data_IF_306317003473
#
_entry.id   IF_306317003473
#
_cell.length_a   1.000
_cell.length_b   1.000
_cell.length_c   1.000
_cell.angle_alpha   90.00
_cell.angle_beta   90.00
_cell.angle_gamma   90.00
#
_symmetry.space_group_name_H-M   'P 1'
#
loop_
_entity.id
_entity.type
_entity.pdbx_description
1 polymer ?
#
# COMPACT_ATOMS: atom_id res chain seq x y z
N UNK A 1 -75.45 -47.76 -1.29
CA UNK A 1 -75.16 -47.37 0.01
C UNK A 1 -74.96 -46.01 0.25
N UNK A 2 -75.77 -45.16 0.19
CA UNK A 2 -75.36 -43.56 0.77
C UNK A 2 -74.06 -43.29 2.02
N UNK A 3 -73.42 -41.93 2.21
CA UNK A 3 -73.72 -40.37 1.12
C UNK A 3 -72.63 -39.78 0.77
N UNK A 4 -73.05 -38.93 -0.11
CA UNK A 4 -72.07 -37.38 0.42
C UNK A 4 -71.80 -36.80 1.50
N UNK A 5 -70.58 -36.02 1.52
CA UNK A 5 -70.72 -34.79 2.05
C UNK A 5 -70.32 -33.71 1.29
N UNK A 6 -71.29 -32.10 1.01
CA UNK A 6 -70.24 -31.35 0.60
C UNK A 6 -70.53 -30.76 1.53
N UNK A 7 -69.72 -29.40 1.69
CA UNK A 7 -69.45 -28.13 2.68
C UNK A 7 -68.84 -27.51 2.26
N UNK A 8 -68.58 -26.48 1.61
CA UNK A 8 -68.96 -25.03 2.11
C UNK A 8 -68.75 -24.45 3.96
N UNK A 9 -67.72 -23.80 4.35
CA UNK A 9 -68.06 -22.04 4.02
C UNK A 9 -66.99 -21.51 4.91
N UNK A 10 -66.20 -20.22 4.22
CA UNK A 10 -66.84 -18.96 5.01
C UNK A 10 -65.65 -18.06 5.05
N UNK A 11 -66.43 -16.62 3.89
CA UNK A 11 -65.58 -15.25 4.18
C UNK A 11 -65.45 -14.85 5.28
N UNK A 12 -64.38 -14.30 5.66
CA UNK A 12 -64.49 -12.96 6.52
C UNK A 12 -62.81 -11.99 5.97
N UNK A 13 -63.98 -11.18 5.37
CA UNK A 13 -63.13 -9.86 5.33
C UNK A 13 -62.89 -8.99 6.27
N UNK A 14 -61.93 -8.37 6.21
CA UNK A 14 -61.42 -7.25 6.22
C UNK A 14 -59.94 -6.56 6.73
N UNK A 15 -59.32 -5.60 5.63
CA UNK A 15 -58.52 -4.85 5.78
C UNK A 15 -57.19 -4.72 6.33
N UNK A 16 -56.22 -3.88 5.63
CA UNK A 16 -54.98 -2.96 5.41
C UNK A 16 -53.64 -3.14 5.92
N UNK A 17 -53.08 -2.98 4.99
CA UNK A 17 -52.10 -2.14 4.46
C UNK A 17 -50.48 -2.64 5.29
N UNK A 18 -49.95 -3.27 4.76
CA UNK A 18 -48.36 -2.70 4.87
C UNK A 18 -47.53 -2.45 2.87
N UNK A 19 -47.24 -1.87 2.61
CA UNK A 19 -46.44 -1.47 1.35
C UNK A 19 -45.52 -2.07 2.35
N UNK A 20 -44.56 -2.65 2.22
CA UNK A 20 -43.14 -2.78 1.89
C UNK A 20 -42.25 -3.30 0.62
N UNK A 21 -41.93 -2.71 0.11
CA UNK A 21 -40.96 -2.57 -1.73
C UNK A 21 -39.65 -3.11 -0.43
N UNK A 22 -39.11 -4.07 -1.31
CA UNK A 22 -37.13 -4.31 -1.01
C UNK A 22 -36.70 -3.31 -1.50
N UNK A 23 -35.84 -2.96 -0.78
CA UNK A 23 -34.71 -1.86 -0.70
C UNK A 23 -33.53 -2.50 -1.02
N UNK A 24 -33.24 -1.56 -1.79
CA UNK A 24 -31.88 -1.86 -3.00
C UNK A 24 -30.93 -1.93 -2.40
N UNK A 25 -29.64 -2.50 -2.91
CA UNK A 25 -28.57 -2.49 -2.98
C UNK A 25 -27.44 -1.36 -2.26
N UNK A 26 -27.24 -2.31 -1.06
CA UNK A 26 -26.12 -2.54 -0.35
C UNK A 26 -24.93 -2.34 -1.27
N UNK A 27 -24.71 -1.19 -1.62
CA UNK A 27 -22.98 -1.38 -2.81
C UNK A 27 -22.28 -1.42 -1.48
N UNK A 28 -21.52 -2.56 -1.99
CA UNK A 28 -19.97 -2.88 -1.00
C UNK A 28 -19.63 -1.54 -1.00
N UNK A 29 -18.96 -1.30 -0.04
CA UNK A 29 -18.23 -0.18 -0.29
C UNK A 29 -16.97 -0.98 0.44
N UNK A 30 -16.51 -1.40 -0.41
CA UNK A 30 -15.41 -2.44 -0.55
C UNK A 30 -14.18 -1.20 -0.43
N UNK A 31 -13.94 -0.84 0.76
CA UNK A 31 -12.61 0.03 1.54
C UNK A 31 -11.17 -0.75 0.50
N UNK A 32 -10.76 -0.22 -0.56
CA UNK A 32 -9.70 -0.99 -0.74
C UNK A 32 -8.44 -0.20 0.14
N UNK A 33 -8.16 -0.75 1.12
CA UNK A 33 -6.61 -0.63 1.66
C UNK A 33 -5.66 -0.19 0.58
N UNK A 34 -5.09 0.64 0.82
CA UNK A 34 -4.06 1.36 0.17
C UNK A 34 -2.77 0.10 0.53
N UNK A 35 -1.91 0.31 -0.68
CA UNK A 35 -1.03 -1.66 0.07
C UNK A 35 -0.13 -0.64 0.49
N UNK A 36 0.58 0.73 0.89
CA UNK A 36 0.69 1.52 1.90
C UNK A 36 0.07 1.32 3.41
N UNK A 37 -1.23 1.73 3.29
CA UNK A 37 -1.62 1.51 4.67
C UNK A 37 -1.23 0.17 5.49
N UNK A 38 -1.12 -0.60 4.62
CA UNK A 38 -1.71 -2.40 4.88
C UNK A 38 0.14 -2.38 5.58
N UNK A 39 0.93 -1.93 4.64
CA UNK A 39 2.50 -2.00 4.85
C UNK A 39 3.02 -1.13 6.08
N UNK A 40 2.53 0.18 6.60
CA UNK A 40 2.48 1.19 7.40
C UNK A 40 2.26 0.24 8.93
N UNK A 41 1.03 -0.34 8.68
CA UNK A 41 0.65 -1.34 9.64
C UNK A 41 1.82 -2.23 10.36
N UNK A 42 2.25 -3.00 9.29
CA UNK A 42 3.40 -3.72 9.63
C UNK A 42 4.76 -3.05 10.42
N UNK A 43 4.64 -1.59 10.34
CA UNK A 43 5.82 -0.59 10.99
C UNK A 43 5.83 -0.50 12.29
N UNK A 44 4.29 -0.73 12.50
CA UNK A 44 4.10 -0.62 13.72
C UNK A 44 5.01 -1.76 14.89
N UNK A 45 5.69 -1.42 15.79
CA UNK A 45 6.39 -2.42 16.40
C UNK A 45 5.90 -3.35 16.79
N UNK A 46 6.73 -4.78 16.48
CA UNK A 46 6.32 -5.80 17.22
C UNK A 46 7.47 -5.58 18.45
N UNK A 47 7.26 -5.92 19.61
CA UNK A 47 8.03 -5.96 20.76
C UNK A 47 8.67 -7.57 20.42
N UNK A 48 10.06 -7.26 20.39
CA UNK A 48 10.41 -8.40 20.63
C UNK A 48 10.35 -9.20 21.18
N UNK A 49 10.31 -10.76 20.93
CA UNK A 49 10.18 -12.09 21.76
C UNK A 49 10.97 -12.25 23.12
N UNK A 50 11.15 -11.85 24.00
CA UNK A 50 11.96 -11.49 25.61
C UNK A 50 13.46 -12.10 25.20
N UNK A 51 14.54 -11.05 24.75
CA UNK A 51 15.48 -11.86 25.34
C UNK A 51 15.90 -12.15 26.27
N UNK A 52 17.12 -13.13 26.50
CA UNK A 52 17.61 -13.86 28.06
C UNK A 52 17.91 -12.79 28.55
N UNK A 53 17.41 -12.90 29.73
CA UNK A 53 17.90 -12.16 31.00
C UNK A 53 19.29 -12.49 31.14
N UNK A 54 20.28 -11.24 31.36
CA UNK A 54 21.52 -11.68 31.82
C UNK A 54 21.18 -11.73 33.33
N UNK A 55 22.43 -13.09 33.83
CA UNK A 55 22.58 -13.47 35.27
C UNK A 55 23.05 -12.61 35.58
N UNK A 56 22.68 -11.89 37.00
CA UNK A 56 23.37 -10.96 37.95
C UNK A 56 23.94 -12.39 39.06
N UNK A 57 25.19 -11.99 38.64
CA UNK A 57 25.73 -12.20 39.64
C UNK A 57 27.79 -11.73 39.17
N UNK A 58 28.29 -11.23 40.86
CA UNK A 58 29.43 -10.93 40.76
C UNK A 58 30.53 -10.68 40.18
N UNK A 59 31.33 -9.62 39.55
CA UNK A 59 32.85 -9.28 40.02
C UNK A 59 33.27 -7.70 40.71
N UNK A 60 33.48 -7.94 41.96
CA UNK A 60 34.04 -6.80 42.08
C UNK A 60 35.11 -6.37 41.82
N UNK A 61 35.56 -5.07 41.39
CA UNK A 61 37.25 -5.11 41.15
C UNK A 61 37.26 -4.58 39.36
N UNK A 62 36.36 -4.00 38.50
CA UNK A 62 36.75 -3.48 37.28
C UNK A 62 37.55 -2.10 37.27
N UNK A 63 38.28 -1.36 36.75
CA UNK A 63 38.76 -0.17 37.17
C UNK A 63 37.34 0.71 35.94
N UNK A 64 37.06 1.90 36.46
CA UNK A 64 36.21 2.89 36.04
C UNK A 64 36.60 3.03 34.40
N UNK A 65 35.38 2.84 33.53
CA UNK A 65 36.07 2.83 31.98
C UNK A 65 36.32 4.20 31.71
N UNK A 66 37.53 5.09 30.90
CA UNK A 66 37.48 6.15 30.22
C UNK A 66 36.22 6.14 28.90
N UNK A 67 35.72 7.85 29.18
CA UNK A 67 34.63 7.58 27.72
C UNK A 67 35.04 6.79 26.63
N UNK A 68 36.27 6.58 26.14
CA UNK A 68 36.59 6.20 24.64
C UNK A 68 36.49 4.79 24.67
N UNK A 69 36.79 4.07 25.95
CA UNK A 69 36.59 2.10 25.87
C UNK A 69 34.99 2.37 26.36
N UNK A 70 34.68 2.91 26.71
CA UNK A 70 32.69 2.63 26.65
C UNK A 70 32.39 3.24 25.59
N UNK A 71 32.55 4.13 24.63
CA UNK A 71 32.02 4.53 23.46
C UNK A 71 32.24 3.03 22.53
N UNK A 72 33.51 2.76 22.18
CA UNK A 72 33.82 1.55 21.74
C UNK A 72 33.02 -0.04 21.87
N UNK A 73 32.86 -0.33 23.07
CA UNK A 73 32.08 -1.25 23.77
C UNK A 73 30.62 -1.35 22.73
N UNK A 74 30.06 0.10 23.01
CA UNK A 74 28.81 0.24 22.38
C UNK A 74 28.75 0.25 21.18
N UNK A 75 29.62 0.95 20.10
CA UNK A 75 29.50 0.27 18.55
C UNK A 75 29.98 -0.97 18.15
N UNK A 76 30.38 -1.61 19.01
CA UNK A 76 30.87 -3.18 19.05
C UNK A 76 29.64 -3.68 19.52
N UNK A 77 28.75 -3.78 20.37
CA UNK A 77 27.51 -4.12 20.29
C UNK A 77 26.59 -3.55 19.45
N UNK A 78 26.57 -2.55 19.03
CA UNK A 78 25.49 -2.12 17.35
C UNK A 78 26.01 -2.98 16.65
N UNK A 79 27.49 -3.21 16.39
CA UNK A 79 27.65 -3.99 14.95
C UNK A 79 27.23 -5.78 15.58
N UNK A 80 26.94 -6.17 16.70
CA UNK A 80 27.10 -7.30 17.05
C UNK A 80 25.55 -7.96 16.66
N UNK A 81 24.97 -6.80 17.05
CA UNK A 81 23.41 -6.68 16.73
C UNK A 81 22.59 -6.33 15.54
N UNK A 82 23.38 -5.82 14.86
CA UNK A 82 23.30 -5.35 13.63
C UNK A 82 23.52 -7.60 12.94
N UNK A 83 24.30 -8.40 12.95
CA UNK A 83 24.92 -9.45 12.81
C UNK A 83 23.52 -10.46 13.25
N UNK A 84 23.31 -10.62 14.48
CA UNK A 84 22.83 -11.52 15.14
C UNK A 84 21.40 -11.23 14.53
N UNK A 85 20.63 -9.93 14.44
CA UNK A 85 19.56 -9.57 13.64
C UNK A 85 19.05 -10.19 12.26
N UNK A 86 20.53 -10.05 11.94
CA UNK A 86 20.42 -10.55 10.06
C UNK A 86 20.38 -11.87 10.45
N UNK A 87 21.09 -12.46 11.21
CA UNK A 87 20.76 -14.35 11.61
C UNK A 87 19.59 -14.70 12.00
N UNK A 88 19.12 -14.19 12.77
CA UNK A 88 17.81 -14.43 12.64
C UNK A 88 16.74 -14.42 11.66
N UNK A 89 16.78 -13.16 10.85
CA UNK A 89 16.05 -12.72 10.11
C UNK A 89 16.17 -13.77 8.82
N UNK A 90 17.22 -14.17 8.17
CA UNK A 90 17.78 -15.05 7.61
C UNK A 90 17.35 -16.29 7.85
N UNK A 91 17.49 -16.41 9.02
CA UNK A 91 16.81 -18.02 9.17
C UNK A 91 14.94 -17.85 9.23
N UNK A 92 14.34 -16.71 9.94
CA UNK A 92 13.01 -16.58 9.51
C UNK A 92 12.94 -16.71 8.20
N UNK A 93 13.67 -16.17 7.22
CA UNK A 93 13.25 -16.47 5.82
C UNK A 93 13.66 -17.76 5.00
N UNK A 94 14.42 -18.92 6.06
CA UNK A 94 15.25 -20.20 5.59
C UNK A 94 13.24 -20.77 5.20
N UNK A 95 13.20 -20.45 7.00
CA UNK A 95 12.33 -21.48 7.78
C UNK A 95 10.70 -21.00 6.93
N UNK A 96 10.55 -19.86 6.24
CA UNK A 96 9.46 -19.55 5.41
C UNK A 96 9.45 -20.18 3.86
N UNK A 97 10.85 -20.46 3.60
CA UNK A 97 10.92 -21.56 2.32
C UNK A 97 11.08 -22.68 2.56
N UNK A 98 11.55 -23.33 3.51
CA UNK A 98 11.47 -24.43 3.59
C UNK A 98 10.88 -25.15 4.37
N UNK A 99 9.71 -24.50 5.23
CA UNK A 99 8.68 -25.41 6.04
C UNK A 99 7.50 -24.82 5.19
N UNK A 100 7.34 -23.44 4.75
CA UNK A 100 6.16 -23.61 3.91
C UNK A 100 5.95 -23.56 2.45
N UNK A 101 6.75 -23.03 1.96
CA UNK A 101 7.19 -22.20 0.37
C UNK A 101 7.18 -23.80 -0.33
N UNK A 102 8.07 -24.73 -0.48
CA UNK A 102 8.61 -25.78 -1.03
C UNK A 102 7.41 -26.94 -0.59
N UNK A 103 7.20 -26.85 0.57
CA UNK A 103 6.06 -28.66 0.70
C UNK A 103 4.51 -27.90 0.24
N UNK A 104 4.68 -26.65 -0.10
CA UNK A 104 3.21 -25.60 -0.65
C UNK A 104 3.39 -26.50 -2.21
N UNK A 105 4.51 -25.42 -2.93
CA UNK A 105 4.58 -26.58 -4.38
C UNK A 105 4.62 -27.64 -4.75
N UNK A 106 5.47 -28.91 -3.85
CA UNK A 106 5.00 -30.26 -3.89
C UNK A 106 3.95 -31.05 -3.82
N UNK A 107 3.34 -30.26 -2.94
CA UNK A 107 1.88 -30.68 -2.79
C UNK A 107 0.57 -30.49 -4.02
N UNK A 108 1.01 -28.91 -4.58
CA UNK A 108 0.40 -28.66 -6.00
C UNK A 108 0.73 -28.91 -6.92
N UNK A 109 1.99 -29.84 -7.13
CA UNK A 109 2.15 -30.51 -8.22
C UNK A 109 1.73 -31.62 -7.89
N UNK A 110 1.32 -32.23 -7.03
CA UNK A 110 0.75 -33.71 -6.94
C UNK A 110 -0.37 -34.40 -8.06
N UNK A 111 -0.30 -35.07 -9.01
CA UNK A 111 -0.96 -34.62 -9.90
C UNK A 111 -2.03 -36.33 -9.10
N UNK A 112 -1.72 -36.86 -7.85
CA UNK A 112 -3.10 -37.82 -7.42
C UNK A 112 -3.83 -37.16 -6.49
N UNK A 113 -3.34 -36.11 -5.86
CA UNK A 113 -4.59 -35.03 -5.51
C UNK A 113 -5.52 -34.57 -6.22
N UNK A 114 -6.75 -35.38 -6.28
CA UNK A 114 -8.09 -34.63 -6.74
C UNK A 114 -8.05 -33.03 -6.67
N UNK A 115 -7.74 -32.19 -5.90
CA UNK A 115 -8.12 -30.87 -5.51
C UNK A 115 -6.42 -30.30 -5.23
N UNK A 116 -5.45 -29.80 -6.32
CA UNK A 116 -4.47 -28.61 -5.40
C UNK A 116 -4.58 -28.19 -4.38
N UNK A 117 -3.69 -27.77 -3.19
CA UNK A 117 -4.18 -27.27 -2.33
C UNK A 117 -4.04 -25.86 -2.86
N UNK A 118 -3.60 -25.31 -3.48
CA UNK A 118 -3.06 -23.85 -4.25
C UNK A 118 -2.77 -24.09 -5.36
N UNK A 119 -3.33 -22.97 -6.45
CA UNK A 119 -2.68 -22.94 -7.83
C UNK A 119 -0.88 -22.27 -7.42
N UNK A 120 -0.06 -22.87 -8.66
CA UNK A 120 0.66 -22.16 -9.14
C UNK A 120 1.19 -20.82 -8.76
N UNK A 121 0.03 -20.22 -9.11
CA UNK A 121 -0.21 -18.56 -9.80
C UNK A 121 -0.48 -17.66 -7.82
N UNK A 122 -1.24 -18.91 -7.49
CA UNK A 122 -1.59 -18.37 -5.92
C UNK A 122 -0.20 -18.55 -4.55
N UNK A 123 0.17 -19.56 -5.17
CA UNK A 123 1.70 -19.74 -4.56
C UNK A 123 2.48 -18.46 -4.79
N UNK A 124 2.62 -18.55 -6.03
CA UNK A 124 3.54 -17.52 -6.48
C UNK A 124 3.53 -15.78 -5.82
N UNK A 125 1.69 -15.68 -5.94
CA UNK A 125 0.98 -14.57 -5.33
C UNK A 125 1.52 -14.51 -3.60
N UNK A 126 1.31 -15.51 -3.58
CA UNK A 126 1.71 -15.52 -1.37
C UNK A 126 3.08 -15.31 -0.96
N UNK A 127 3.93 -15.91 -1.80
CA UNK A 127 5.60 -15.97 -1.27
C UNK A 127 6.32 -15.34 -2.51
N UNK A 128 5.73 -14.26 -3.64
CA UNK A 128 6.44 -13.18 -3.88
C UNK A 128 7.56 -14.09 -5.05
N UNK A 129 8.71 -12.43 -4.41
CA UNK A 129 10.32 -12.99 -4.61
C UNK A 129 11.00 -13.73 -3.34
N UNK A 130 10.40 -14.22 -2.63
CA UNK A 130 10.89 -13.96 -0.98
C UNK A 130 12.35 -15.20 -1.25
N UNK A 131 12.30 -15.95 -2.00
CA UNK A 131 13.53 -17.34 -2.14
C UNK A 131 14.63 -15.74 -2.91
N UNK A 132 14.63 -14.99 -3.76
CA UNK A 132 15.44 -13.93 -4.35
C UNK A 132 16.14 -12.71 -3.13
N UNK A 133 15.00 -12.60 -2.30
CA UNK A 133 15.13 -11.93 -1.07
C UNK A 133 16.22 -12.85 -0.23
N UNK A 134 15.88 -14.36 0.37
CA UNK A 134 16.18 -14.87 0.70
C UNK A 134 18.06 -15.56 0.47
N UNK A 135 18.38 -15.07 -0.59
CA UNK A 135 19.66 -15.46 -1.79
C UNK A 135 20.79 -13.73 -1.53
N UNK A 136 20.03 -12.71 -1.54
CA UNK A 136 20.94 -11.42 -1.23
C UNK A 136 20.98 -11.94 0.36
N UNK A 137 20.23 -11.54 1.44
CA UNK A 137 20.26 -11.98 2.37
C UNK A 137 21.21 -12.91 3.03
N UNK A 138 21.28 -14.02 2.27
CA UNK A 138 22.49 -15.15 2.55
C UNK A 138 24.20 -14.56 2.25
N UNK A 139 24.05 -14.55 1.34
CA UNK A 139 25.23 -13.31 0.84
C UNK A 139 25.21 -11.99 1.60
N UNK A 140 24.55 -11.25 2.51
CA UNK A 140 24.80 -10.10 3.09
C UNK A 140 25.28 -10.56 4.33
N UNK A 141 24.98 -11.82 5.09
CA UNK A 141 25.20 -12.45 6.40
C UNK A 141 26.23 -12.88 6.26
N UNK A 142 26.66 -13.85 5.13
CA UNK A 142 27.93 -14.58 4.79
C UNK A 142 29.39 -13.07 5.30
N UNK A 143 28.95 -12.19 4.54
CA UNK A 143 30.08 -11.22 4.49
C UNK A 143 29.96 -10.28 5.70
N UNK A 144 28.88 -10.08 6.43
CA UNK A 144 28.67 -9.84 8.13
C UNK A 144 29.61 -10.90 8.97
N UNK A 145 29.14 -12.28 8.90
CA UNK A 145 30.36 -13.25 9.23
C UNK A 145 31.25 -13.20 8.83
N UNK A 146 32.10 -13.13 7.97
CA UNK A 146 33.58 -13.07 7.46
C UNK A 146 34.17 -12.02 7.97
N UNK A 147 33.46 -10.86 8.60
CA UNK A 147 33.80 -9.39 8.50
C UNK A 147 34.20 -9.62 10.37
N UNK A 148 32.65 -10.46 10.88
CA UNK A 148 33.19 -10.19 12.32
C UNK A 148 34.57 -11.62 13.12
N UNK A 149 34.65 -12.78 12.08
CA UNK A 149 35.74 -13.51 11.97
C UNK A 149 37.36 -12.91 12.65
N UNK A 150 37.32 -11.31 11.40
CA UNK A 150 38.14 -10.98 11.58
C UNK A 150 38.14 -9.66 12.12
N UNK A 151 37.44 -9.23 13.18
CA UNK A 151 37.25 -7.78 13.68
C UNK A 151 38.17 -7.15 13.85
N UNK A 152 38.44 -6.41 13.96
CA UNK A 152 39.02 -5.20 14.45
C UNK A 152 38.33 -3.75 14.55
N UNK A 153 38.86 -2.60 15.51
CA UNK A 153 38.59 -1.30 15.86
C UNK A 153 38.53 -0.69 14.37
N UNK A 154 39.60 -0.76 13.27
CA UNK A 154 39.65 -0.18 11.73
C UNK A 154 39.10 -0.31 10.88
N UNK A 155 38.49 -2.00 11.18
CA UNK A 155 37.27 -3.10 10.34
C UNK A 155 35.41 -1.56 10.52
N UNK A 156 35.29 -1.65 8.94
CA UNK A 156 34.05 -1.08 8.92
C UNK A 156 32.78 -1.76 8.65
N UNK A 157 31.24 -1.59 8.71
CA UNK A 157 30.67 -2.24 7.86
C UNK A 157 29.49 -1.76 6.97
N UNK A 158 30.00 -0.18 6.53
CA UNK A 158 29.44 0.63 5.96
C UNK A 158 29.58 -0.37 4.26
N UNK A 159 30.55 -0.50 4.02
CA UNK A 159 31.19 -0.62 2.83
C UNK A 159 30.14 -2.37 2.28
N UNK A 160 30.40 -2.98 3.14
CA UNK A 160 28.93 -4.34 3.39
C UNK A 160 27.62 -3.59 2.51
N UNK A 161 27.39 -2.70 3.53
CA UNK A 161 25.59 -1.94 3.18
C UNK A 161 25.54 -1.36 2.12
N UNK A 162 26.67 -0.51 1.32
CA UNK A 162 26.52 0.73 0.38
C UNK A 162 26.84 -0.01 -1.03
N UNK A 163 27.72 -1.44 -1.04
CA UNK A 163 27.70 -2.74 -1.66
C UNK A 163 26.17 -3.16 -1.89
N UNK A 164 25.48 -3.65 -0.98
CA UNK A 164 24.30 -4.92 -0.98
C UNK A 164 22.91 -3.38 -1.14
N UNK A 165 23.11 -2.11 -0.99
CA UNK A 165 22.11 -1.11 -1.51
C UNK A 165 21.45 -1.05 -2.49
N UNK A 166 21.59 -1.13 -3.71
CA UNK A 166 21.18 -1.36 -4.81
C UNK A 166 20.03 -2.21 -5.06
N UNK A 167 20.70 -3.39 -4.49
CA UNK A 167 19.81 -4.82 -5.00
C UNK A 167 18.82 -4.63 -4.28
N UNK A 168 18.78 -3.98 -2.59
CA UNK A 168 17.48 -3.86 -1.45
C UNK A 168 16.66 -3.38 -2.20
N UNK A 169 16.68 -2.58 -3.30
CA UNK A 169 15.31 -1.70 -4.48
C UNK A 169 14.37 -3.12 -4.62
N UNK A 170 14.97 -3.83 -4.76
CA UNK A 170 14.48 -5.48 -5.08
C UNK A 170 12.96 -5.59 -3.88
N UNK A 171 12.77 -5.00 -2.87
CA UNK A 171 12.17 -5.04 -1.87
C UNK A 171 10.76 -4.51 -2.51
N UNK A 172 10.32 -3.78 -3.58
CA UNK A 172 9.62 -2.94 -4.18
C UNK A 172 8.86 -4.25 -4.86
N UNK A 173 9.28 -5.02 -5.42
CA UNK A 173 8.79 -6.12 -5.99
C UNK A 173 7.67 -6.89 -4.88
N UNK A 174 8.15 -7.41 -3.33
CA UNK A 174 8.01 -7.91 -2.61
C UNK A 174 6.53 -7.24 -2.05
N UNK A 175 6.45 -6.01 -1.72
CA UNK A 175 5.81 -5.28 -0.89
C UNK A 175 4.54 -4.90 -1.46
N UNK A 176 5.15 -4.98 -3.08
CA UNK A 176 4.16 -4.70 -4.22
C UNK A 176 2.70 -5.74 -4.29
N UNK A 177 3.59 -6.65 -3.71
CA UNK A 177 2.50 -8.09 -4.13
C UNK A 177 1.87 -8.51 -2.82
N UNK A 178 2.44 -8.08 -1.46
CA UNK A 178 2.28 -8.31 0.09
C UNK A 178 1.05 -8.26 0.02
N UNK A 179 -0.04 -6.96 0.06
CA UNK A 179 -1.26 -7.00 0.22
C UNK A 179 -2.36 -8.22 -0.81
N UNK A 180 -2.07 -8.50 -1.76
CA UNK A 180 -2.37 -9.68 -2.21
C UNK A 180 -2.21 -10.92 -2.01
N UNK A 181 -0.85 -10.92 -1.36
CA UNK A 181 -0.47 -12.04 -0.82
C UNK A 181 -0.99 -12.60 0.60
N UNK A 182 -1.70 -11.37 1.37
CA UNK A 182 -2.42 -11.77 2.63
C UNK A 182 -3.91 -12.23 2.27
N UNK A 183 -4.29 -11.27 1.24
CA UNK A 183 -5.83 -11.74 0.95
C UNK A 183 -5.86 -12.55 0.25
N UNK A 184 -5.24 -13.75 -0.70
CA UNK A 184 -5.06 -14.83 -1.31
C UNK A 184 -4.80 -15.99 0.06
N UNK A 185 -3.79 -15.46 1.12
CA UNK A 185 -4.11 -16.68 1.45
C UNK A 185 -5.27 -16.38 2.78
N UNK A 186 -5.80 -15.33 3.27
CA UNK A 186 -6.86 -15.62 3.71
C UNK A 186 -7.92 -16.17 3.34
N UNK A 187 -8.34 -16.23 2.00
CA UNK A 187 -9.25 -16.21 0.77
C UNK A 187 -8.81 -17.82 0.78
N UNK A 188 -7.69 -18.25 0.78
CA UNK A 188 -7.78 -19.91 0.58
C UNK A 188 -7.98 -20.65 1.98
N UNK A 189 -7.25 -19.75 3.31
CA UNK A 189 -7.44 -20.28 4.53
C UNK A 189 -9.43 -20.49 4.12
N UNK A 190 -9.93 -19.64 4.23
CA UNK A 190 -11.44 -19.49 4.18
C UNK A 190 -12.12 -20.96 3.47
N UNK A 191 -11.38 -20.91 2.29
CA UNK A 191 -12.27 -21.79 1.28
C UNK A 191 -12.03 -23.12 1.11
N UNK A 192 -10.15 -23.39 1.33
CA UNK A 192 -10.00 -24.63 1.57
C UNK A 192 -9.50 -25.28 2.78
N UNK A 193 -10.34 -26.38 3.03
CA UNK A 193 -9.83 -27.30 3.78
C UNK A 193 -8.57 -27.76 4.03
N UNK A 194 -7.56 -28.56 2.30
CA UNK A 194 -6.81 -28.71 2.42
C UNK A 194 -5.18 -28.06 2.84
N UNK A 195 -5.80 -26.72 2.52
CA UNK A 195 -4.49 -25.64 2.23
C UNK A 195 -5.08 -25.17 3.97
N UNK A 196 -5.81 -25.04 5.19
CA UNK A 196 -5.49 -24.62 6.36
C UNK A 196 -5.32 -26.00 6.82
N UNK A 197 -5.57 -26.84 6.71
CA UNK A 197 -4.70 -28.51 7.32
C UNK A 197 -3.36 -28.04 6.63
N UNK A 198 -2.77 -27.84 5.62
CA UNK A 198 -1.61 -27.67 5.63
C UNK A 198 -0.95 -26.72 6.76
N UNK A 199 -1.48 -25.86 6.65
CA UNK A 199 -1.02 -24.64 7.52
C UNK A 199 -1.41 -25.29 8.86
N UNK A 200 -1.80 -25.56 9.54
CA UNK A 200 -1.99 -26.15 10.66
C UNK A 200 -0.53 -27.08 10.87
N UNK A 201 -0.50 -28.14 10.21
CA UNK A 201 0.43 -29.42 10.10
C UNK A 201 1.95 -28.37 9.41
N UNK A 202 2.29 -27.53 9.19
CA UNK A 202 3.36 -26.58 9.17
C UNK A 202 3.40 -25.74 10.63
N UNK A 203 2.69 -25.43 10.89
CA UNK A 203 2.43 -24.82 12.58
C UNK A 203 2.83 -25.59 13.57
N UNK A 204 2.69 -26.98 13.43
CA UNK A 204 3.40 -27.71 14.54
C UNK A 204 4.98 -27.92 14.46
N UNK A 205 5.65 -27.49 13.03
CA UNK A 205 7.14 -27.85 13.18
C UNK A 205 7.64 -26.82 14.69
N UNK A 206 8.00 -27.79 15.48
CA UNK A 206 8.99 -26.63 16.65
C UNK A 206 9.90 -25.74 16.17
N UNK A 207 10.69 -25.50 15.06
CA UNK A 207 11.68 -24.99 14.21
C UNK A 207 10.74 -23.77 14.13
N UNK A 208 9.91 -23.50 14.20
CA UNK A 208 8.70 -22.04 14.12
C UNK A 208 8.78 -21.31 15.46
N UNK A 209 8.70 -21.72 16.70
CA UNK A 209 8.85 -21.16 18.09
C UNK A 209 7.45 -20.79 18.45
N UNK A 210 6.38 -21.40 17.21
CA UNK A 210 4.89 -21.05 17.86
C UNK A 210 4.30 -19.84 16.92
N UNK A 211 5.23 -18.85 16.41
CA UNK A 211 4.87 -18.10 15.36
C UNK A 211 4.04 -18.88 14.00
N UNK A 212 2.89 -17.61 14.04
CA UNK A 212 1.92 -18.07 12.58
C UNK A 212 2.64 -17.51 11.55
N UNK A 213 1.95 -18.35 10.28
CA UNK A 213 2.67 -18.05 9.34
C UNK A 213 2.31 -16.74 8.49
N UNK A 214 1.50 -15.75 9.06
CA UNK A 214 1.55 -14.87 8.62
C UNK A 214 2.76 -13.35 9.12
N UNK A 215 3.48 -13.75 10.31
CA UNK A 215 4.61 -13.70 11.11
C UNK A 215 5.50 -13.69 10.11
N UNK A 216 5.59 -14.63 9.36
CA UNK A 216 7.25 -15.34 8.48
C UNK A 216 6.55 -14.06 7.38
N UNK A 217 5.77 -14.11 6.90
CA UNK A 217 5.36 -13.46 5.41
C UNK A 217 5.79 -12.03 5.61
N UNK A 218 5.55 -11.50 6.93
CA UNK A 218 5.48 -9.85 7.59
C UNK A 218 7.09 -9.60 7.90
N UNK A 219 7.94 -10.40 7.64
CA UNK A 219 9.57 -10.17 8.07
C UNK A 219 10.20 -9.52 6.57
N UNK A 220 9.93 -9.29 5.64
CA UNK A 220 10.69 -8.71 4.61
C UNK A 220 10.31 -7.22 4.93
N UNK A 221 9.07 -6.84 5.23
CA UNK A 221 8.47 -5.65 5.36
C UNK A 221 9.19 -5.02 6.86
N UNK A 222 9.49 -5.41 7.70
CA UNK A 222 10.25 -4.94 8.85
C UNK A 222 11.54 -5.28 8.13
N UNK A 223 12.31 -5.46 7.67
CA UNK A 223 13.70 -5.42 7.41
C UNK A 223 14.36 -4.56 7.21
N UNK A 224 13.50 -3.40 6.00
CA UNK A 224 14.48 -2.00 5.85
C UNK A 224 14.57 -1.25 7.06
N UNK A 225 12.88 -1.17 7.75
CA UNK A 225 13.36 0.24 8.73
C UNK A 225 14.08 -0.27 9.94
N UNK A 226 14.00 -1.59 9.89
CA UNK A 226 14.95 -2.05 10.80
C UNK A 226 16.29 -1.71 10.78
N UNK A 227 17.20 -1.73 9.57
CA UNK A 227 18.54 -1.69 8.88
C UNK A 227 18.67 0.11 9.55
N UNK A 228 17.81 1.12 8.94
CA UNK A 228 17.80 2.07 9.29
C UNK A 228 18.21 2.68 10.85
N UNK A 229 17.19 1.85 11.58
CA UNK A 229 17.29 1.76 13.13
C UNK A 229 18.94 1.29 14.00
N UNK A 230 19.15 0.09 13.17
CA UNK A 230 20.53 -0.41 13.49
C UNK A 230 21.54 0.65 12.87
N UNK A 231 21.60 1.02 11.99
CA UNK A 231 22.64 1.54 10.93
C UNK A 231 22.49 3.05 11.88
N UNK A 232 21.59 4.20 11.99
CA UNK A 232 21.35 5.30 13.11
C UNK A 232 22.18 4.99 14.56
N UNK A 233 21.89 3.83 15.11
CA UNK A 233 22.33 3.52 16.28
C UNK A 233 24.24 3.46 16.38
N UNK A 234 24.29 2.58 15.29
CA UNK A 234 25.97 2.21 15.22
C UNK A 234 26.58 3.60 14.84
N UNK A 235 25.82 4.44 13.67
CA UNK A 235 26.44 5.76 13.50
C UNK A 235 26.43 6.88 14.95
N UNK A 236 25.23 6.75 15.88
CA UNK A 236 25.39 7.21 17.09
C UNK A 236 26.59 6.54 17.78
N UNK A 237 27.33 5.72 17.76
CA UNK A 237 28.58 5.28 18.60
C UNK A 237 29.39 5.46 17.75
N UNK A 238 29.51 6.09 16.55
CA UNK A 238 30.79 6.03 15.78
C UNK A 238 31.21 7.75 15.82
N UNK A 239 32.75 7.60 16.11
CA UNK A 239 32.83 9.28 16.40
C UNK A 239 33.07 9.85 14.66
N UNK A 240 33.11 11.30 14.86
CA UNK A 240 33.47 11.77 13.24
C UNK A 240 34.39 11.69 12.72
N UNK A 241 35.69 11.46 13.39
CA UNK A 241 36.94 11.39 13.32
C UNK A 241 37.26 9.58 12.45
N UNK A 242 36.68 8.55 12.80
CA UNK A 242 36.60 7.68 12.21
C UNK A 242 36.38 7.54 10.99
N UNK A 243 36.99 6.70 10.26
CA UNK A 243 36.85 6.74 8.72
C UNK A 243 35.81 6.33 8.74
N UNK A 244 35.17 5.45 8.93
CA UNK A 244 33.45 4.83 8.77
C UNK A 244 32.12 5.90 8.60
N UNK A 245 32.42 6.93 9.62
CA UNK A 245 31.29 7.99 9.69
C UNK A 245 30.89 8.36 8.58
N UNK A 246 31.20 9.14 7.48
CA UNK A 246 30.36 9.27 6.64
C UNK A 246 29.96 8.88 5.80
N UNK A 247 30.77 7.14 5.65
CA UNK A 247 30.00 6.12 4.96
C UNK A 247 28.55 5.46 5.65
N UNK A 248 28.98 5.63 6.79
CA UNK A 248 27.71 5.08 7.69
C UNK A 248 26.37 5.99 7.71
N UNK A 249 27.07 7.52 7.67
CA UNK A 249 26.03 8.24 6.99
C UNK A 249 24.83 8.44 5.43
N UNK A 250 25.89 8.20 4.63
CA UNK A 250 25.70 6.98 3.27
C UNK A 250 24.36 6.19 3.51
N UNK A 251 25.23 5.16 4.40
CA UNK A 251 24.20 3.73 4.32
C UNK A 251 23.03 4.28 4.70
N UNK A 252 22.85 5.25 6.13
CA UNK A 252 21.42 5.33 6.38
C UNK A 252 20.88 6.41 5.51
N UNK A 253 21.01 7.24 4.84
CA UNK A 253 20.77 8.18 3.70
C UNK A 253 20.14 7.08 2.64
N UNK A 254 21.07 6.31 2.30
CA UNK A 254 20.44 5.08 1.18
C UNK A 254 19.27 4.43 1.59
N UNK A 255 19.56 3.60 2.47
CA UNK A 255 18.52 2.68 3.11
C UNK A 255 17.41 3.85 3.33
N UNK A 256 17.25 4.48 4.49
CA UNK A 256 15.80 5.44 3.42
C UNK A 256 15.76 6.00 2.28
N UNK A 257 16.24 6.46 1.81
CA UNK A 257 15.94 6.71 0.23
C UNK A 257 15.09 5.45 -0.41
N UNK A 258 15.37 4.04 -0.16
CA UNK A 258 15.23 2.92 -0.75
C UNK A 258 13.89 2.71 0.13
N UNK A 259 13.48 2.89 1.42
CA UNK A 259 12.54 2.49 1.80
C UNK A 259 11.44 3.81 1.24
N UNK A 260 11.69 5.05 1.22
CA UNK A 260 10.94 5.86 0.53
C UNK A 260 10.59 5.59 -1.24
N UNK A 261 11.63 4.80 -2.05
CA UNK A 261 11.55 5.13 -3.26
C UNK A 261 10.67 3.57 -3.25
N UNK A 262 10.41 2.80 -2.80
CA UNK A 262 9.83 1.43 -2.45
C UNK A 262 8.19 1.83 -2.74
N UNK A 263 7.90 2.69 -1.33
CA UNK A 263 6.93 3.22 -1.19
C UNK A 263 6.30 4.17 -2.53
N UNK A 264 6.73 5.16 -2.85
CA UNK A 264 6.46 6.06 -3.86
C UNK A 264 6.26 4.88 -5.44
N UNK A 265 6.92 3.68 -5.79
CA UNK A 265 6.61 2.68 -6.85
C UNK A 265 5.48 2.01 -6.60
N UNK A 266 5.11 1.68 -5.38
CA UNK A 266 3.89 0.86 -4.85
C UNK A 266 2.40 1.94 -5.14
N UNK A 267 3.07 3.09 -4.86
CA UNK A 267 1.87 3.77 -5.22
C UNK A 267 1.24 4.78 -6.33
N UNK A 268 2.54 5.11 -7.12
CA UNK A 268 2.93 4.50 -8.47
C UNK A 268 2.04 3.54 -9.36
N UNK A 269 2.30 2.18 -9.03
CA UNK A 269 1.76 1.36 -9.74
C UNK A 269 0.57 0.63 -9.52
N UNK A 270 0.14 1.10 -8.45
CA UNK A 270 -1.34 1.07 -7.93
C UNK A 270 -2.35 1.84 -8.48
N UNK A 271 -1.37 3.73 -8.67
CA UNK A 271 -2.10 4.78 -9.20
C UNK A 271 -2.42 3.92 -10.63
N UNK A 272 -0.83 3.80 -11.54
CA UNK A 272 -1.11 3.30 -12.69
C UNK A 272 -2.03 2.16 -13.15
N UNK A 273 -2.15 1.58 -12.51
CA UNK A 273 -3.67 0.22 -12.32
C UNK A 273 -5.22 0.76 -12.48
N UNK A 274 -5.07 1.84 -11.41
CA UNK A 274 -6.54 2.93 -11.47
C UNK A 274 -6.75 3.62 -12.85
N UNK A 275 -5.83 3.90 -13.60
CA UNK A 275 -5.77 5.35 -14.51
C UNK A 275 -5.99 3.55 -15.61
N UNK A 276 -5.69 2.28 -15.82
CA UNK A 276 -6.31 1.26 -16.97
C UNK A 276 -7.31 0.84 -16.24
N UNK A 277 -7.62 0.94 -14.87
CA UNK A 277 -9.30 0.50 -14.67
C UNK A 277 -10.48 1.86 -15.33
N UNK A 278 -10.01 3.05 -14.67
CA UNK A 278 -10.90 4.03 -15.50
C UNK A 278 -10.76 4.15 -17.33
N UNK A 279 -9.71 3.71 -17.47
CA UNK A 279 -9.76 3.71 -19.19
C UNK A 279 -11.09 2.35 -19.80
N UNK A 280 -10.72 1.60 -18.87
CA UNK A 280 -11.10 0.30 -19.39
C UNK A 280 -12.90 0.33 -19.05
N UNK A 281 -13.25 1.86 -18.15
CA UNK A 281 -14.62 1.76 -17.88
C UNK A 281 -15.38 3.15 -18.69
N UNK A 282 -14.28 3.97 -19.25
CA UNK A 282 -14.98 4.54 -19.98
C UNK A 282 -14.79 4.82 -21.36
N UNK A 283 -16.03 4.77 -22.23
CA UNK A 283 -16.11 4.28 -23.73
C UNK A 283 -16.22 5.69 -24.48
N UNK A 284 -16.11 5.41 -25.91
CA UNK A 284 -15.71 6.81 -26.49
C UNK A 284 -14.48 7.87 -26.27
N UNK A 285 -13.57 7.65 -25.45
CA UNK A 285 -12.76 8.56 -25.28
C UNK A 285 -11.66 8.28 -26.59
N UNK A 286 -11.44 9.70 -26.96
CA UNK A 286 -10.70 10.63 -28.76
C UNK A 286 -9.11 9.75 -28.56
N UNK A 287 -8.54 9.73 -27.26
CA UNK A 287 -7.19 9.14 -27.06
C UNK A 287 -7.01 8.16 -26.01
N UNK A 288 -5.69 7.32 -25.70
CA UNK A 288 -5.87 6.76 -24.91
C UNK A 288 -5.28 7.73 -23.41
N UNK A 289 -5.59 7.33 -22.42
CA UNK A 289 -5.30 7.97 -21.29
C UNK A 289 -3.90 7.80 -20.20
N UNK A 290 -3.91 6.59 -20.32
CA UNK A 290 -2.63 6.05 -20.48
C UNK A 290 -1.25 6.41 -20.31
N UNK A 291 -0.59 6.74 -19.50
CA UNK A 291 0.07 7.30 -19.73
C UNK A 291 1.40 7.52 -18.39
N UNK A 292 2.85 7.20 -19.02
CA UNK A 292 3.51 6.90 -17.60
C UNK A 292 3.36 7.76 -16.17
N UNK A 293 3.00 9.38 -17.02
CA UNK A 293 3.49 10.36 -15.72
C UNK A 293 2.26 10.81 -15.42
N UNK A 294 1.24 10.09 -15.75
CA UNK A 294 -0.25 10.44 -15.35
C UNK A 294 -1.11 9.71 -14.33
N UNK A 295 -1.51 10.50 -13.24
CA UNK A 295 -1.76 10.28 -12.25
C UNK A 295 -3.18 10.55 -11.71
N UNK A 296 -4.05 9.53 -11.53
CA UNK A 296 -5.76 9.58 -10.70
C UNK A 296 -4.98 10.12 -9.33
N UNK A 297 -6.34 11.24 -9.24
CA UNK A 297 -6.29 12.22 -7.97
C UNK A 297 -7.61 12.15 -7.81
N UNK A 298 -8.93 12.25 -8.58
CA UNK A 298 -10.08 12.27 -7.54
C UNK A 298 -11.21 12.00 -8.33
N UNK A 299 -12.42 11.46 -8.16
CA UNK A 299 -13.77 11.11 -8.65
C UNK A 299 -15.02 11.73 -8.03
N UNK A 300 -15.76 12.20 -8.74
CA UNK A 300 -16.69 12.96 -7.69
C UNK A 300 -17.97 13.14 -9.10
N UNK A 301 -18.91 13.81 -8.47
CA UNK A 301 -19.61 14.50 -9.42
C UNK A 301 -19.88 15.79 -10.05
N UNK A 302 -20.35 16.34 -10.56
CA UNK A 302 -20.54 17.79 -10.82
C UNK A 302 -21.54 17.85 -11.87
N UNK A 303 -22.40 19.33 -11.41
CA UNK A 303 -23.74 19.95 -12.27
C UNK A 303 -23.16 20.34 -13.07
N UNK A 304 -22.76 20.47 -15.03
CA UNK A 304 -22.74 21.16 -16.02
C UNK A 304 -23.78 22.47 -16.15
N UNK A 305 -23.25 23.64 -15.83
CA UNK A 305 -23.88 24.79 -15.82
C UNK A 305 -23.75 25.47 -17.01
N UNK A 306 -24.94 25.16 -18.54
CA UNK A 306 -24.91 25.95 -19.54
C UNK A 306 -24.78 27.66 -19.63
N UNK A 307 -24.08 28.01 -20.11
CA UNK A 307 -23.99 29.78 -20.11
C UNK A 307 -25.11 29.94 -20.81
N UNK A 308 -26.06 29.66 -21.64
CA UNK A 308 -27.20 29.74 -22.69
C UNK A 308 -28.40 29.15 -22.14
N UNK A 309 -28.48 28.42 -20.97
CA UNK A 309 -29.52 27.60 -20.30
C UNK A 309 -29.54 28.00 -19.12
N UNK A 310 -29.10 29.11 -18.24
CA UNK A 310 -28.48 28.82 -16.71
C UNK A 310 -29.66 28.45 -15.96
N UNK A 311 -30.83 28.65 -16.41
CA UNK A 311 -31.95 28.56 -15.34
C UNK A 311 -32.82 26.95 -16.35
N UNK A 312 -32.60 26.68 -17.37
CA UNK A 312 -33.43 25.51 -17.57
C UNK A 312 -33.23 23.88 -16.24
N UNK A 313 -34.16 23.60 -16.25
CA UNK A 313 -34.59 22.22 -15.28
C UNK A 313 -33.66 20.99 -16.36
N UNK A 314 -33.22 20.97 -17.56
CA UNK A 314 -32.32 20.63 -17.76
C UNK A 314 -30.77 20.68 -17.65
N UNK A 315 -30.40 21.83 -17.35
CA UNK A 315 -28.92 22.02 -17.03
C UNK A 315 -28.73 21.88 -15.71
N UNK A 316 -30.06 21.95 -14.44
CA UNK A 316 -30.00 22.12 -13.25
C UNK A 316 -29.78 20.19 -12.72
N UNK A 317 -30.50 19.48 -13.75
CA UNK A 317 -30.13 18.11 -13.86
C UNK A 317 -28.85 17.28 -14.49
N UNK A 318 -27.87 17.85 -15.40
CA UNK A 318 -26.68 17.48 -16.13
C UNK A 318 -25.63 17.14 -15.45
N UNK A 319 -25.78 16.01 -14.70
CA UNK A 319 -24.68 15.61 -14.22
C UNK A 319 -23.93 14.45 -14.25
N UNK A 320 -22.71 14.90 -13.95
CA UNK A 320 -21.75 14.59 -14.72
C UNK A 320 -20.76 13.96 -13.98
N UNK A 321 -19.93 12.54 -13.84
CA UNK A 321 -19.14 11.89 -13.66
C UNK A 321 -17.62 12.43 -13.84
N UNK A 322 -16.93 13.21 -12.94
CA UNK A 322 -15.59 13.45 -13.25
C UNK A 322 -14.22 12.87 -12.82
N UNK A 323 -13.52 12.63 -13.59
CA UNK A 323 -11.95 12.20 -13.53
C UNK A 323 -11.18 13.09 -13.52
N UNK A 324 -11.15 13.50 -12.32
CA UNK A 324 -9.26 14.62 -12.10
C UNK A 324 -8.18 13.24 -12.23
N UNK A 325 -7.24 13.76 -13.06
CA UNK A 325 -5.71 13.35 -13.33
C UNK A 325 -5.29 14.36 -12.76
N UNK A 326 -3.95 14.17 -12.60
CA UNK A 326 -2.88 15.24 -12.90
C UNK A 326 -2.52 16.30 -13.74
N UNK A 327 -3.01 16.19 -14.76
CA UNK A 327 -2.69 16.81 -16.01
C UNK A 327 -4.06 17.38 -16.87
N UNK A 328 -5.06 16.61 -16.37
CA UNK A 328 -6.09 16.19 -17.20
C UNK A 328 -7.57 16.33 -16.41
N UNK A 329 -8.75 17.22 -16.57
CA UNK A 329 -10.13 16.30 -16.28
C UNK A 329 -10.93 15.87 -17.26
N UNK A 330 -11.37 14.46 -16.87
CA UNK A 330 -12.39 14.26 -17.88
C UNK A 330 -13.90 13.98 -16.92
N UNK A 331 -14.43 14.79 -18.24
CA UNK A 331 -16.02 14.47 -17.45
C UNK A 331 -17.45 13.63 -18.33
N UNK A 332 -17.85 12.81 -17.88
CA UNK A 332 -18.78 11.57 -18.68
C UNK A 332 -20.02 11.63 -17.86
N UNK A 333 -21.12 11.02 -18.87
CA UNK A 333 -22.41 10.97 -18.16
C UNK A 333 -22.20 9.13 -18.07
N UNK A 334 -22.89 9.06 -16.66
CA UNK A 334 -22.73 7.28 -16.20
C UNK A 334 -24.16 6.71 -16.73
N UNK A 335 -23.94 5.77 -17.31
CA UNK A 335 -24.79 4.34 -16.96
C UNK A 335 -24.76 3.48 -16.48
N UNK A 336 -25.11 3.19 -15.78
CA UNK A 336 -24.91 1.97 -14.75
C UNK A 336 -23.96 1.76 -14.79
N UNK A 337 -22.39 2.63 -14.39
CA UNK A 337 -21.31 2.18 -14.15
C UNK A 337 -20.19 2.25 -15.52
N UNK A 338 -20.92 2.11 -16.21
CA UNK A 338 -19.90 2.15 -17.84
C UNK A 338 -20.35 3.60 -18.28
N UNK A 339 -19.27 4.77 -18.04
CA UNK A 339 -19.15 6.28 -18.41
C UNK A 339 -19.04 6.36 -19.47
N UNK A 340 -20.16 7.01 -20.40
CA UNK A 340 -19.52 7.91 -22.05
C UNK A 340 -18.83 9.03 -21.80
N UNK A 341 -18.21 9.22 -22.50
CA UNK A 341 -17.11 10.24 -22.43
C UNK A 341 -17.93 11.62 -23.29
N UNK A 342 -18.12 12.61 -22.44
CA UNK A 342 -17.97 13.81 -23.25
C UNK A 342 -17.48 14.85 -23.49
N UNK A 343 -15.84 14.59 -22.95
CA UNK A 343 -15.76 16.05 -23.19
C UNK A 343 -14.07 15.96 -22.26
N UNK A 344 -12.84 16.76 -22.57
CA UNK A 344 -12.27 16.52 -21.35
C UNK A 344 -11.60 18.35 -20.94
N UNK A 345 -10.51 18.86 -20.02
CA UNK A 345 -10.02 20.02 -19.44
C UNK A 345 -8.79 19.44 -19.53
N UNK A 346 -7.86 19.87 -20.09
CA UNK A 346 -6.29 20.43 -20.12
C UNK A 346 -6.20 21.66 -19.06
N UNK A 347 -5.17 20.66 -18.06
CA UNK A 347 -5.39 21.45 -16.60
C UNK A 347 -3.79 22.24 -17.23
N UNK A 348 -3.12 22.13 -17.81
CA UNK A 348 -1.51 22.85 -17.77
C UNK A 348 -1.50 24.16 -18.05
N UNK A 349 -2.40 24.94 -18.46
CA UNK A 349 -2.97 26.00 -18.29
C UNK A 349 -4.33 26.74 -17.54
N UNK A 350 -4.64 26.34 -16.84
CA UNK A 350 -6.03 26.17 -16.32
C UNK A 350 -6.03 27.15 -15.17
N UNK A 351 -7.20 27.40 -14.58
CA UNK A 351 -6.88 28.41 -13.48
C UNK A 351 -8.48 28.25 -13.02
N UNK A 352 -9.09 27.89 -11.41
CA UNK A 352 -10.04 27.73 -11.18
C UNK A 352 -10.21 29.09 -10.50
N UNK A 353 -11.63 29.66 -10.52
CA UNK A 353 -12.42 31.20 -10.29
C UNK A 353 -13.10 30.53 -9.14
N UNK A 354 -13.31 30.82 -7.60
CA UNK A 354 -14.62 30.45 -7.40
C UNK A 354 -15.57 31.62 -7.35
N UNK A 355 -16.44 30.94 -7.76
CA UNK A 355 -17.67 32.59 -7.77
C UNK A 355 -18.73 32.82 -6.81
N UNK A 356 -19.13 33.70 -6.88
CA UNK A 356 -20.21 34.34 -5.79
C UNK A 356 -21.55 33.59 -5.62
N UNK A 357 -21.81 33.22 -4.50
CA UNK A 357 -23.17 32.69 -4.29
C UNK A 357 -24.56 33.30 -4.91
N UNK A 358 -24.73 33.34 -5.52
CA UNK A 358 -26.15 33.69 -6.51
C UNK A 358 -26.71 32.94 -6.06
N UNK A 359 -28.46 33.29 -5.29
CA UNK A 359 -29.60 32.90 -4.62
C UNK A 359 -29.93 32.20 -5.85
N UNK A 360 -29.65 32.47 -7.47
CA UNK A 360 -30.23 31.00 -8.29
C UNK A 360 -29.35 29.51 -8.71
N UNK A 361 -28.32 29.82 -7.99
CA UNK A 361 -27.18 29.06 -8.30
C UNK A 361 -26.08 29.03 -7.56
N UNK A 362 -26.19 28.40 -6.36
CA UNK A 362 -24.72 28.04 -5.05
C UNK A 362 -24.51 27.12 -5.66
N UNK A 363 -23.23 27.21 -5.01
CA UNK A 363 -22.05 26.26 -5.08
C UNK A 363 -21.42 25.96 -6.30
N UNK A 364 -21.35 27.49 -7.00
CA UNK A 364 -20.82 27.07 -8.64
C UNK A 364 -19.26 27.41 -8.77
N UNK A 365 -18.41 27.19 -9.91
CA UNK A 365 -16.67 27.89 -9.61
C UNK A 365 -16.92 27.94 -11.49
N UNK A 366 -15.99 28.06 -11.55
CA UNK A 366 -15.30 28.27 -13.24
C UNK A 366 -13.99 27.69 -13.40
N UNK A 367 -13.94 26.82 -14.11
CA UNK A 367 -12.59 26.34 -14.75
C UNK A 367 -12.39 27.21 -16.16
N UNK A 368 -10.80 28.32 -15.73
CA UNK A 368 -10.86 28.38 -17.24
C UNK A 368 -9.60 28.33 -17.57
N UNK A 369 -9.86 28.13 -19.29
CA UNK A 369 -8.43 27.54 -19.51
C UNK A 369 -8.41 28.28 -21.34
N UNK A 370 -7.68 28.22 -21.66
CA UNK A 370 -7.36 28.85 -22.99
C UNK A 370 -8.29 28.28 -23.84
N UNK A 371 -9.14 27.99 -24.08
CA UNK A 371 -9.99 26.89 -24.74
C UNK A 371 -11.63 27.69 -24.62
N UNK A 372 -11.69 28.15 -23.54
CA UNK A 372 -13.01 28.45 -22.46
C UNK A 372 -12.91 28.89 -21.16
N UNK A 373 -13.99 29.14 -20.97
CA UNK A 373 -14.72 29.23 -19.25
C UNK A 373 -15.85 27.94 -19.45
N UNK A 374 -15.77 26.76 -18.42
CA UNK A 374 -16.44 25.89 -17.72
C UNK A 374 -16.83 26.27 -16.59
N UNK A 375 -17.90 26.58 -16.50
CA UNK A 375 -18.93 27.00 -15.31
C UNK A 375 -19.84 25.30 -14.91
N UNK A 376 -19.09 24.53 -13.33
CA UNK A 376 -19.76 24.09 -12.88
C UNK A 376 -20.31 23.86 -11.42
N UNK A 377 -21.13 23.52 -10.98
CA UNK A 377 -21.87 22.98 -10.22
C UNK A 377 -21.44 21.75 -9.15
N UNK A 378 -21.04 22.03 -7.86
CA UNK A 378 -21.36 20.94 -6.59
C UNK A 378 -22.50 20.97 -6.24
N UNK A 379 -22.77 19.65 -5.34
CA UNK A 379 -24.19 19.62 -4.84
C UNK A 379 -24.52 20.38 -3.93
N UNK A 380 -23.36 20.71 -3.11
CA UNK A 380 -23.33 21.22 -1.57
C UNK A 380 -22.16 22.29 -1.38
N UNK A 381 -21.92 22.73 -0.17
CA UNK A 381 -20.98 23.60 -0.15
C UNK A 381 -19.14 22.93 0.19
N UNK A 382 -19.70 21.87 1.00
CA UNK A 382 -18.35 20.90 1.19
C UNK A 382 -17.90 20.39 -0.19
N UNK A 383 -18.41 19.77 -0.57
CA UNK A 383 -18.05 19.00 -2.05
C UNK A 383 -17.77 20.72 -3.04
N UNK A 384 -17.77 21.92 -2.89
CA UNK A 384 -17.65 22.89 -3.50
C UNK A 384 -16.22 23.15 -3.23
N UNK A 385 -15.73 23.04 -2.02
CA UNK A 385 -14.62 23.12 -1.44
C UNK A 385 -13.99 22.38 -1.32
N UNK A 386 -13.92 21.12 -1.42
CA UNK A 386 -13.06 19.58 -2.30
C UNK A 386 -12.65 19.83 -3.39
N UNK A 387 -13.62 19.83 -4.09
CA UNK A 387 -13.29 19.97 -5.85
C UNK A 387 -12.04 21.26 -6.37
N UNK A 388 -12.90 22.07 -5.74
CA UNK A 388 -11.47 23.56 -5.79
C UNK A 388 -10.35 23.54 -5.15
N UNK A 389 -10.12 23.09 -3.86
CA UNK A 389 -9.15 22.74 -3.27
C UNK A 389 -8.13 21.98 -4.11
N UNK A 390 -8.78 20.71 -4.04
CA UNK A 390 -7.94 19.65 -5.24
C UNK A 390 -7.56 19.96 -6.51
N UNK A 391 -8.42 20.70 -7.38
CA UNK A 391 -7.74 21.56 -8.52
C UNK A 391 -6.81 22.63 -8.67
N UNK A 392 -6.80 23.20 -7.18
CA UNK A 392 -5.85 24.56 -7.23
C UNK A 392 -4.74 23.68 -6.84
N UNK A 393 -4.41 22.63 -6.23
CA UNK A 393 -3.52 21.80 -5.69
C UNK A 393 -2.28 21.34 -6.84
N UNK A 394 -3.59 20.37 -7.28
CA UNK A 394 -3.29 20.20 -9.47
C UNK A 394 -2.50 21.01 -10.03
N UNK A 395 -3.49 22.08 -10.13
CA UNK A 395 -2.86 23.24 -11.23
C UNK A 395 -1.61 23.65 -10.79
N UNK A 396 -1.69 23.75 -9.77
CA UNK A 396 -0.21 24.66 -8.62
C UNK A 396 1.24 23.65 -8.88
N UNK A 397 0.47 22.00 -8.95
CA UNK A 397 1.59 20.87 -8.66
C UNK A 397 2.21 21.16 -10.25
N UNK A 398 1.52 21.37 -10.96
CA UNK A 398 2.00 21.15 -12.89
C UNK A 398 2.50 21.94 -12.98
N UNK A 399 2.45 23.51 -12.34
CA UNK A 399 3.00 25.22 -12.56
C UNK A 399 4.47 24.90 -11.86
N UNK A 400 4.56 23.99 -10.96
CA UNK A 400 5.78 24.12 -9.89
C UNK A 400 6.91 23.05 -10.70
N UNK A 401 5.98 21.77 -11.27
CA UNK A 401 6.93 20.95 -12.23
C UNK A 401 7.75 21.93 -13.40
N UNK A 402 6.37 22.21 -14.17
CA UNK A 402 7.05 23.01 -15.46
C UNK A 402 8.09 24.01 -14.97
N UNK A 403 8.16 24.85 -13.75
CA UNK A 403 9.44 26.10 -13.92
C UNK A 403 10.43 25.91 -13.09
N UNK A 404 10.65 23.87 -13.16
CA UNK A 404 11.58 23.44 -12.30
C UNK A 404 12.03 23.52 -10.86
N UNK A 405 11.04 23.45 -10.07
CA UNK A 405 11.34 24.18 -8.78
C UNK A 405 10.55 22.66 -7.57
N UNK A 406 10.25 21.46 -8.33
CA UNK A 406 9.49 20.34 -7.71
C UNK A 406 9.58 19.21 -8.25
N UNK A 407 9.60 17.85 -7.35
CA UNK A 407 8.68 16.97 -7.95
C UNK A 407 7.64 16.82 -7.79
N UNK A 408 6.70 15.97 -8.32
CA UNK A 408 5.47 15.90 -9.07
C UNK A 408 5.16 15.38 -7.13
N UNK A 409 4.13 16.13 -6.33
CA UNK A 409 3.70 15.62 -5.58
C UNK A 409 2.61 15.08 -5.27
N UNK A 410 2.03 14.01 -4.99
CA UNK A 410 1.23 13.78 -5.10
C UNK A 410 0.17 13.75 -3.90
N UNK A 411 -0.81 14.61 -3.56
CA UNK A 411 -1.59 14.63 -2.76
C UNK A 411 -1.59 13.74 -1.86
N UNK A 412 -1.28 13.92 -0.32
CA UNK A 412 -1.76 12.89 0.86
C UNK A 412 -3.12 12.37 0.86
N UNK A 413 -4.01 11.71 0.20
CA UNK A 413 -5.34 11.43 1.15
C UNK A 413 -5.40 11.80 2.36
N UNK A 414 -5.56 13.15 3.24
CA UNK A 414 -5.84 13.01 4.53
C UNK A 414 -8.06 12.41 4.22
N UNK A 415 -7.63 11.33 4.34
CA UNK A 415 -9.10 10.82 5.33
C UNK A 415 -9.08 11.63 6.46
N UNK A 416 -9.11 12.76 6.60
CA UNK A 416 -10.23 13.37 8.13
C UNK A 416 -11.50 12.23 8.41
N UNK A 417 -11.82 11.81 8.83
CA UNK A 417 -13.06 11.39 9.65
C UNK A 417 -14.79 12.00 8.88
#
# INVERSE_FOLDING_TARGET
MSPKIHAETSRILIDNNYNERPDNDQIANTHEFETSDIIDSYYDDPEDPEDPVDPKDSELNKPVPTSAVAANRKREAAVNEILTTELTYVDGLRKLVRIYLLPMRQRSANKILSKPIATIEEISTIFGNVEQLLKLHEQLLKSLEERKINWSPTRHISDIFLKNAPYLKMYAIYFKSFPQAIATMERLSKESKEFKKFLQQCQQNPELGGLPFNSFLSLPIQRIPRYKLLLEALLKYTEESDPDYNNLKKCVNQISAIADEVNEKIRDAENQQKVLEIQGQVTGLPNNIVHPARRFIYKGNLYKVSPTKVNSYASLQDVRVHFLFNDLLIFCLDFQGIYHYKGEIDLRYASVKDTYEDSELPYCFQIKTKNGTHTVRAKNREEKTEWIARLNETIWSLQNVQNGRGKLLIPISNNSH
#
